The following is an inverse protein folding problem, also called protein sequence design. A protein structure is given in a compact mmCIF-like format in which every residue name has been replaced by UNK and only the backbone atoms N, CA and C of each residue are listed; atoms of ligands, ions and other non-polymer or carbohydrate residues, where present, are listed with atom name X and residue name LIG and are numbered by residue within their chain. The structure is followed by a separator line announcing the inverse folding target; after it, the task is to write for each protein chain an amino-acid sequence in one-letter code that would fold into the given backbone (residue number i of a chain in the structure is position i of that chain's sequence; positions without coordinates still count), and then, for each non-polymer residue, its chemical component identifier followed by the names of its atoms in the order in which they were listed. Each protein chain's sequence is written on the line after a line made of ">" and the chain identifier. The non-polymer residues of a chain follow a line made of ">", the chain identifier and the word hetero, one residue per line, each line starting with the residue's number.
data_IF_748935027041
#
_entry.id   IF_748935027041
#
_cell.length_a   1.000
_cell.length_b   1.000
_cell.length_c   1.000
_cell.angle_alpha   90.00
_cell.angle_beta   90.00
_cell.angle_gamma   90.00
#
_symmetry.space_group_name_H-M   'P 1'
#
loop_
_entity.id
_entity.type
_entity.pdbx_description
1 polymer ?
#
# COMPACT_ATOMS: atom_id res chain seq x y z
N UNK A 1 -7.92 6.98 -6.50
CA UNK A 1 -8.47 6.30 -4.91
C UNK A 1 -7.32 5.16 -4.92
N UNK A 2 -5.86 5.13 -4.11
CA UNK A 2 -4.66 4.08 -4.33
C UNK A 2 -5.29 2.86 -3.44
N UNK A 3 -4.82 1.99 -4.03
CA UNK A 3 -4.68 0.86 -3.41
C UNK A 3 -3.41 0.04 -3.47
N UNK A 4 -2.75 -0.32 -2.25
CA UNK A 4 -1.67 -1.24 -2.16
C UNK A 4 -1.78 -2.96 -2.27
N UNK A 5 -0.51 -3.16 -2.74
CA UNK A 5 -0.14 -5.36 -2.42
C UNK A 5 0.41 -5.25 -1.27
N UNK A 6 -0.14 -6.13 -0.51
CA UNK A 6 0.94 -6.15 0.35
C UNK A 6 1.92 -7.07 0.24
N UNK A 7 3.22 -6.91 0.38
CA UNK A 7 4.39 -7.75 -0.39
C UNK A 7 4.66 -9.26 0.70
N UNK A 8 3.83 -8.98 1.91
CA UNK A 8 4.37 -10.37 2.50
C UNK A 8 2.98 -11.43 2.21
N UNK A 9 1.71 -11.17 1.45
CA UNK A 9 0.90 -12.03 1.71
C UNK A 9 0.10 -11.92 0.52
N UNK A 10 0.50 -10.85 -0.98
CA UNK A 10 -0.07 -10.71 -2.00
C UNK A 10 -1.59 -9.91 -2.02
N UNK A 11 -2.22 -9.50 -0.69
CA UNK A 11 -3.43 -8.95 -0.71
C UNK A 11 -3.21 -7.61 -1.08
N UNK A 12 -4.78 -6.80 -1.65
CA UNK A 12 -4.52 -5.59 -2.48
C UNK A 12 -5.65 -5.43 -1.68
N UNK A 13 -5.10 -3.56 -0.27
CA UNK A 13 -5.47 -3.37 0.69
C UNK A 13 -5.51 -1.58 -0.08
N UNK A 14 -6.46 -1.43 0.59
CA UNK A 14 -6.86 0.15 0.48
C UNK A 14 -6.26 0.83 1.41
N UNK A 15 -5.75 2.20 1.56
CA UNK A 15 -5.27 2.78 2.51
C UNK A 15 -5.57 2.90 3.77
N UNK A 16 -6.92 3.01 3.67
CA UNK A 16 -7.97 2.59 4.99
C UNK A 16 -7.71 1.47 5.56
N UNK A 17 -7.31 0.21 5.27
CA UNK A 17 -7.19 -1.21 5.64
C UNK A 17 -6.20 -1.40 5.90
N UNK A 18 -4.97 -0.92 5.13
CA UNK A 18 -3.69 -1.25 5.28
C UNK A 18 -3.25 -1.11 6.94
N UNK A 19 -3.78 -0.66 7.29
CA UNK A 19 -3.47 -0.36 9.04
C UNK A 19 -3.70 -1.17 9.76
N UNK A 20 -4.93 -1.77 9.50
CA UNK A 20 -5.97 -2.67 10.31
C UNK A 20 -5.48 -4.29 9.50
N UNK A 21 -5.07 -4.54 8.26
CA UNK A 21 -4.63 -5.57 7.94
C UNK A 21 -2.52 -5.81 8.47
N UNK A 22 -1.81 -4.98 8.59
CA UNK A 22 -0.46 -5.09 9.34
C UNK A 22 -0.97 -5.04 11.05
N UNK A 23 -2.09 -4.51 11.50
CA UNK A 23 -2.56 -4.59 12.84
C UNK A 23 -2.59 -6.40 12.86
N UNK A 24 -3.45 -7.07 12.14
CA UNK A 24 -4.50 -7.96 12.61
C UNK A 24 -4.31 -8.81 11.51
N UNK A 25 -3.50 -9.03 10.40
CA UNK A 25 -3.48 -10.14 9.56
C UNK A 25 -1.66 -10.64 9.60
N UNK A 26 -1.24 -9.07 9.16
CA UNK A 26 0.20 -8.70 9.01
C UNK A 26 0.77 -8.38 9.13
N UNK A 27 0.95 -8.83 10.60
CA UNK A 27 1.97 -7.90 11.49
C UNK A 27 3.52 -7.74 11.35
N UNK A 28 3.98 -8.28 10.49
CA UNK A 28 5.91 -7.96 9.74
C UNK A 28 5.53 -7.07 8.57
N UNK A 29 4.44 -6.88 8.11
CA UNK A 29 4.73 -6.38 6.38
C UNK A 29 5.55 -5.11 6.45
N UNK A 30 6.65 -5.41 5.45
CA UNK A 30 7.56 -4.16 5.61
C UNK A 30 7.41 -3.20 4.49
N UNK A 31 6.82 -3.78 3.42
CA UNK A 31 6.53 -2.99 2.02
C UNK A 31 5.28 -3.18 1.26
N UNK A 32 4.72 -2.41 0.86
CA UNK A 32 3.11 -2.16 0.26
C UNK A 32 3.74 -1.64 -0.94
N UNK A 33 3.31 -2.56 -2.36
CA UNK A 33 3.66 -1.89 -3.82
C UNK A 33 1.96 -1.37 -4.32
N UNK A 34 2.23 0.34 -4.52
CA UNK A 34 1.13 0.97 -5.20
C UNK A 34 0.81 0.01 -6.51
N UNK A 35 -0.01 -0.84 -6.62
CA UNK A 35 -0.63 -1.68 -7.99
C UNK A 35 -0.77 -0.88 -9.06
N UNK A 36 -0.80 0.54 -8.80
CA UNK A 36 -1.35 1.53 -10.11
C UNK A 36 0.07 2.06 -10.51
N UNK A 37 1.06 2.39 -9.72
CA UNK A 37 2.25 3.02 -10.37
C UNK A 37 3.52 1.88 -10.16
N UNK A 38 3.44 1.10 -9.38
CA UNK A 38 3.92 -0.53 -9.57
C UNK A 38 5.57 0.05 -8.48
N UNK A 39 4.93 1.47 -7.56
CA UNK A 39 6.25 1.70 -6.81
C UNK A 39 5.90 1.08 -4.90
N UNK A 40 7.33 0.50 -4.73
CA UNK A 40 7.30 -0.01 -3.01
C UNK A 40 7.67 1.39 -2.07
N UNK A 41 6.40 1.35 -1.25
CA UNK A 41 6.33 1.92 -0.36
C UNK A 41 6.64 1.83 1.14
N UNK A 42 7.40 1.54 2.04
CA UNK A 42 7.33 1.10 3.27
C UNK A 42 5.86 1.88 4.42
N UNK A 43 5.97 1.35 5.53
CA UNK A 43 4.75 2.05 6.61
C UNK A 43 4.93 3.37 6.59
N UNK A 44 6.09 4.66 6.76
CA UNK A 44 5.72 5.92 6.50
C UNK A 44 5.31 6.38 5.34
N UNK A 45 6.38 5.62 4.14
CA UNK A 45 5.87 6.28 2.75
C UNK A 45 4.84 6.36 2.66
N UNK A 46 4.24 5.52 2.23
CA UNK A 46 2.59 5.14 1.51
C UNK A 46 1.75 5.77 2.35
N UNK A 47 1.80 6.39 3.34
CA UNK A 47 0.98 7.49 3.89
C UNK A 47 0.57 8.75 3.69
N UNK A 48 2.09 8.87 2.68
CA UNK A 48 1.98 10.50 2.09
C UNK A 48 1.80 10.16 0.52
N UNK A 49 1.78 8.99 0.18
CA UNK A 49 1.34 8.44 -0.88
C UNK A 49 -0.38 8.34 -1.45
N UNK A 50 -1.08 9.52 -1.41
CA UNK A 50 -2.52 9.96 -1.44
C UNK A 50 -3.09 9.69 -2.73
N UNK A 51 -2.19 10.29 -3.67
CA UNK A 51 -2.45 9.98 -5.08
C UNK A 51 -1.61 9.35 -5.75
N UNK A 52 -1.88 8.46 -6.38
CA UNK A 52 -0.77 7.39 -6.93
C UNK A 52 -1.13 8.09 -8.64
N UNK A 53 0.19 9.06 -8.92
CA UNK A 53 0.68 9.72 -10.49
C UNK A 53 0.24 9.60 -11.62
N UNK A 54 -1.00 8.41 -12.07
CA UNK A 54 -0.64 7.79 -13.44
C UNK A 54 -2.17 8.84 -13.64
N UNK A 55 -2.33 10.20 -13.24
CA UNK A 55 -3.41 10.71 -13.72
C UNK A 55 -2.16 12.34 -14.49
N UNK A 56 -1.21 11.80 -14.93
CA UNK A 56 -0.27 12.73 -15.76
C UNK A 56 -0.15 12.51 -17.01
N UNK A 57 -1.81 12.25 -17.92
CA UNK A 57 -1.67 11.53 -19.29
C UNK A 57 -3.10 12.25 -19.43
#
# INVERSE_FOLDING_TARGET
>A
MVVFHCGSCGEALKKNQVDKHIASTCRRVPTLSCIDCGKDFTRDSYKEHTKCVSEQE
#
